data_IF_226784928086
#
_entry.id   IF_226784928086
#
_cell.length_a   1.000
_cell.length_b   1.000
_cell.length_c   1.000
_cell.angle_alpha   90.00
_cell.angle_beta   90.00
_cell.angle_gamma   90.00
#
_symmetry.space_group_name_H-M   'P 1'
#
loop_
_entity.id
_entity.type
_entity.pdbx_description
1 polymer ?
#
# COMPACT_ATOMS: atom_id res chain seq x y z
N UNK A 1 -24.08 -36.89 9.42
CA UNK A 1 -24.67 -35.62 10.07
C UNK A 1 -24.40 -34.73 10.81
N UNK A 2 -24.25 -33.06 10.51
CA UNK A 2 -23.78 -32.43 11.08
C UNK A 2 -22.83 -31.85 12.28
N UNK A 3 -21.96 -32.02 12.40
CA UNK A 3 -20.97 -31.31 13.65
C UNK A 3 -20.72 -30.10 12.72
N UNK A 4 -21.62 -29.19 13.02
CA UNK A 4 -21.57 -27.76 12.69
C UNK A 4 -20.20 -27.14 13.47
N UNK A 5 -18.94 -26.60 12.62
CA UNK A 5 -17.87 -26.46 13.34
C UNK A 5 -18.24 -25.13 13.19
N UNK A 6 -19.30 -24.65 14.26
CA UNK A 6 -19.68 -22.63 14.31
C UNK A 6 -18.24 -22.42 15.05
N UNK A 7 -17.28 -22.89 14.83
CA UNK A 7 -15.58 -22.12 15.04
C UNK A 7 -15.83 -20.78 14.23
N UNK A 8 -16.82 -20.01 15.09
CA UNK A 8 -16.85 -18.41 14.98
C UNK A 8 -16.89 -18.01 13.40
N UNK A 9 -17.44 -17.39 12.91
CA UNK A 9 -17.19 -15.88 12.09
C UNK A 9 -16.76 -14.14 12.32
N UNK A 10 -15.29 -14.63 13.06
CA UNK A 10 -14.33 -13.77 13.41
C UNK A 10 -13.38 -13.94 13.19
N UNK A 11 -12.81 -15.10 12.31
CA UNK A 11 -11.32 -15.73 12.52
C UNK A 11 -11.72 -15.50 10.53
N UNK A 12 -11.66 -14.34 9.71
CA UNK A 12 -11.16 -13.49 8.66
C UNK A 12 -10.62 -12.18 8.40
N UNK A 13 -10.17 -12.00 9.02
CA UNK A 13 -9.30 -10.46 9.00
C UNK A 13 -7.75 -10.65 9.69
N UNK A 14 -7.50 -11.39 10.04
CA UNK A 14 -5.51 -11.44 10.00
C UNK A 14 -5.57 -10.92 7.98
N UNK A 15 -5.72 -9.34 8.20
CA UNK A 15 -5.92 -8.77 6.15
C UNK A 15 -4.00 -9.29 6.75
N UNK A 16 -3.88 -9.58 5.14
CA UNK A 16 -2.43 -9.97 4.84
C UNK A 16 -1.57 -8.64 5.31
N UNK A 17 -0.85 -8.97 6.37
CA UNK A 17 0.12 -7.75 5.99
C UNK A 17 0.53 -6.81 5.31
N UNK A 18 0.11 -5.91 5.22
CA UNK A 18 -0.10 -4.87 3.84
C UNK A 18 1.25 -4.30 3.36
N UNK A 19 2.11 -5.18 2.57
CA UNK A 19 3.35 -4.97 2.05
C UNK A 19 3.33 -3.68 1.84
N UNK A 20 4.39 -3.07 2.48
CA UNK A 20 4.69 -1.80 2.72
C UNK A 20 6.34 -1.68 2.26
N UNK A 21 5.99 -0.93 0.92
CA UNK A 21 6.83 -0.31 -0.23
C UNK A 21 7.68 1.03 0.20
N UNK A 22 8.77 0.92 0.98
CA UNK A 22 9.71 1.91 1.28
C UNK A 22 9.88 2.79 0.20
N UNK A 23 10.47 4.49 0.17
CA UNK A 23 10.57 5.04 -1.06
C UNK A 23 11.44 4.55 -2.03
N UNK A 24 13.05 3.98 -0.72
CA UNK A 24 13.91 2.96 -1.96
C UNK A 24 12.96 1.94 -3.02
N UNK A 25 12.21 1.28 -2.61
CA UNK A 25 11.58 0.02 -3.57
C UNK A 25 10.66 0.87 -4.34
N UNK A 26 9.96 1.97 -3.78
CA UNK A 26 9.23 2.67 -4.36
C UNK A 26 9.78 3.26 -5.78
N UNK A 27 10.87 4.02 -5.81
CA UNK A 27 11.69 4.23 -6.81
C UNK A 27 12.55 3.16 -8.11
N UNK A 28 13.00 2.54 -7.47
CA UNK A 28 13.37 1.02 -8.02
C UNK A 28 11.77 0.49 -8.69
N UNK A 29 10.81 0.60 -7.84
CA UNK A 29 9.43 -0.25 -8.87
C UNK A 29 9.41 0.99 -10.02
N UNK A 30 8.94 2.04 -9.71
CA UNK A 30 8.69 2.95 -11.09
C UNK A 30 9.65 3.62 -11.88
N UNK A 31 11.22 3.07 -11.81
CA UNK A 31 12.33 3.53 -12.54
C UNK A 31 12.43 4.59 -12.60
N UNK A 32 12.09 5.71 -11.39
CA UNK A 32 11.86 7.21 -11.25
C UNK A 32 13.18 7.74 -10.53
N UNK A 33 13.55 9.01 -10.30
CA UNK A 33 14.08 9.78 -9.31
C UNK A 33 13.35 9.63 -7.91
N UNK A 34 14.13 9.68 -6.72
CA UNK A 34 13.04 10.15 -5.78
C UNK A 34 12.35 11.53 -5.59
N UNK A 35 13.51 12.16 -6.49
CA UNK A 35 12.48 14.11 -6.58
C UNK A 35 11.60 13.79 -7.76
N UNK A 36 11.53 13.13 -8.44
CA UNK A 36 10.17 12.72 -9.65
C UNK A 36 9.35 12.59 -9.11
N UNK A 37 9.44 11.25 -7.94
CA UNK A 37 8.17 10.67 -6.94
C UNK A 37 7.82 12.07 -6.44
N UNK A 38 8.34 12.47 -5.59
CA UNK A 38 7.86 13.67 -4.55
C UNK A 38 7.41 14.60 -5.38
N UNK A 39 7.49 14.91 -6.69
CA UNK A 39 6.69 15.84 -7.27
C UNK A 39 5.45 15.54 -8.14
N UNK A 40 5.59 13.66 -8.18
CA UNK A 40 4.09 13.47 -8.39
C UNK A 40 3.35 13.61 -7.37
N UNK A 41 3.80 13.13 -5.83
CA UNK A 41 3.10 13.27 -4.84
C UNK A 41 2.48 14.85 -4.27
N UNK A 42 3.43 15.85 -5.02
CA UNK A 42 3.30 17.09 -4.64
C UNK A 42 1.90 17.75 -6.05
N UNK A 43 2.08 16.88 -7.26
CA UNK A 43 1.16 17.55 -8.16
C UNK A 43 -0.19 16.62 -7.98
N UNK A 44 0.04 15.70 -7.08
CA UNK A 44 -1.31 14.12 -6.78
C UNK A 44 -1.55 14.04 -7.52
N UNK A 45 -0.28 13.37 -8.57
CA UNK A 45 -0.76 12.43 -9.37
C UNK A 45 0.29 10.94 -8.69
N UNK A 46 0.29 10.54 -7.84
CA UNK A 46 1.09 9.94 -6.80
C UNK A 46 0.25 9.86 -5.95
N UNK A 47 0.15 8.83 -5.08
CA UNK A 47 -0.69 8.30 -3.92
C UNK A 47 0.36 9.15 -2.38
N UNK A 48 -0.01 9.55 -1.76
CA UNK A 48 0.20 10.49 -0.06
C UNK A 48 1.67 9.25 0.20
N UNK A 49 2.02 9.30 0.82
CA UNK A 49 3.46 8.21 1.97
C UNK A 49 2.32 8.33 3.05
N UNK A 50 2.14 6.75 3.54
CA UNK A 50 2.09 6.31 5.22
C UNK A 50 2.76 7.42 5.96
N UNK A 51 2.72 7.88 7.01
CA UNK A 51 3.43 8.37 7.86
C UNK A 51 2.62 8.15 9.12
N UNK A 52 3.71 7.18 10.17
CA UNK A 52 3.24 7.20 11.58
C UNK A 52 4.31 7.81 12.62
N UNK A 53 3.63 8.47 13.32
CA UNK A 53 4.40 8.98 14.70
C UNK A 53 5.57 9.88 13.83
N UNK A 54 5.17 10.90 12.39
CA UNK A 54 5.81 12.09 11.83
C UNK A 54 7.27 11.22 10.88
N UNK A 55 7.29 10.11 10.89
CA UNK A 55 7.97 9.05 9.90
C UNK A 55 7.41 8.67 8.58
N UNK A 56 8.02 8.96 8.12
CA UNK A 56 7.11 8.71 6.47
C UNK A 56 7.91 7.24 6.46
N UNK A 57 6.84 6.17 6.19
CA UNK A 57 6.72 4.86 6.12
C UNK A 57 7.29 4.33 4.76
N UNK A 58 6.35 5.25 3.92
CA UNK A 58 5.91 4.21 2.27
C UNK A 58 4.43 4.46 1.86
N UNK A 59 4.85 3.57 0.91
CA UNK A 59 3.32 3.01 0.43
C UNK A 59 3.10 1.79 0.70
N UNK A 60 1.31 1.48 0.87
CA UNK A 60 1.10 0.33 0.89
C UNK A 60 0.97 -0.61 -0.65
N UNK A 61 0.98 -1.85 -0.87
CA UNK A 61 1.00 -2.22 -1.61
C UNK A 61 -0.63 -2.22 -2.67
N UNK A 62 -1.33 -1.83 -1.79
CA UNK A 62 -2.53 -1.26 -2.00
C UNK A 62 -2.84 -0.55 -2.80
N UNK A 63 -2.14 1.08 -2.28
CA UNK A 63 -2.06 2.13 -2.69
C UNK A 63 -1.32 2.01 -4.20
N UNK A 64 -0.04 1.40 -4.39
CA UNK A 64 0.29 1.39 -5.33
C UNK A 64 -0.32 0.26 -6.50
N UNK A 65 -1.27 -0.16 -6.30
CA UNK A 65 -1.96 -0.89 -7.18
C UNK A 65 -3.46 -0.44 -7.58
N UNK A 66 -4.01 0.11 -7.13
CA UNK A 66 -4.99 1.86 -6.64
C UNK A 66 -4.77 2.56 -7.90
N UNK A 67 -3.43 2.95 -7.53
CA UNK A 67 -2.87 3.86 -8.67
C UNK A 67 -2.66 3.42 -10.19
N UNK A 68 -2.18 2.37 -10.36
CA UNK A 68 -1.88 1.62 -11.45
C UNK A 68 -3.45 1.48 -12.07
N UNK A 69 -4.19 1.26 -11.37
CA UNK A 69 -5.83 0.85 -11.37
C UNK A 69 -6.70 2.23 -12.33
N UNK A 70 -6.04 3.42 -11.42
CA UNK A 70 -6.77 4.30 -11.68
C UNK A 70 -6.23 5.08 -12.94
N UNK A 71 -4.77 4.69 -13.39
CA UNK A 71 -4.19 5.12 -14.41
C UNK A 71 -3.99 4.65 -15.72
N UNK A 72 -4.99 3.84 -16.44
CA UNK A 72 -5.38 3.18 -17.22
C UNK A 72 -7.08 3.50 -17.59
#
# INVERSE_FOLDING_TARGET
>A
MEQENTFSSNIRFFHEPQRLIRINHMIELLAVSRTTLWRWVNEGVFPEPRKIQGRTLGWTASQYEEWLSKSH
#
